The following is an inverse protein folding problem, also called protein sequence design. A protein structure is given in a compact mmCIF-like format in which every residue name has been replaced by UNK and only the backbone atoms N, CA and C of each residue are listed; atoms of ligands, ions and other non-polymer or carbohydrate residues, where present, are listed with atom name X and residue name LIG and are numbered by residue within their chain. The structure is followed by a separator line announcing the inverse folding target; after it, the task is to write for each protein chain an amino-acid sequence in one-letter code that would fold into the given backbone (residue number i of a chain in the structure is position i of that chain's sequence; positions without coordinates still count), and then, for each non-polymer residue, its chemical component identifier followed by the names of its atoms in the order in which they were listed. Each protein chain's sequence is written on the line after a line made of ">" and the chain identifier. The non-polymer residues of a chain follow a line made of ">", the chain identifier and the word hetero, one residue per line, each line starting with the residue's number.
data_IF_966733363537
#
_entry.id   IF_966733363537
#
_cell.length_a   1.000
_cell.length_b   1.000
_cell.length_c   1.000
_cell.angle_alpha   90.00
_cell.angle_beta   90.00
_cell.angle_gamma   90.00
#
_symmetry.space_group_name_H-M   'P 1'
#
loop_
_entity.id
_entity.type
_entity.pdbx_description
1 polymer ?
#
# COMPACT_ATOMS: atom_id res chain seq x y z
N UNK A 1 25.23 -4.05 -4.21
CA UNK A 1 23.44 -3.64 -3.49
C UNK A 1 22.84 -4.25 -2.30
N UNK A 2 22.08 -2.72 -1.63
CA UNK A 2 21.39 -3.69 -1.05
C UNK A 2 20.40 -3.85 -1.27
N UNK A 3 20.00 -5.18 -0.64
CA UNK A 3 18.60 -5.75 -0.77
C UNK A 3 17.23 -4.96 -0.36
N UNK A 4 16.87 -4.84 -1.43
CA UNK A 4 15.76 -3.78 -1.57
C UNK A 4 14.49 -3.96 -0.51
N UNK A 5 13.99 -3.18 0.40
CA UNK A 5 13.33 -3.89 1.41
C UNK A 5 11.66 -3.72 0.66
N UNK A 6 11.43 -5.00 1.32
CA UNK A 6 9.64 -4.94 0.69
C UNK A 6 8.61 -5.12 1.83
N UNK A 7 7.35 -4.90 1.40
CA UNK A 7 6.12 -4.64 2.32
C UNK A 7 5.03 -5.44 1.35
N UNK A 8 3.89 -5.49 2.25
CA UNK A 8 2.55 -5.48 1.22
C UNK A 8 1.60 -5.03 2.02
N UNK A 9 0.75 -4.42 1.49
CA UNK A 9 -0.26 -3.14 1.97
C UNK A 9 -1.65 -3.51 1.72
N UNK A 10 -2.62 -4.18 2.41
CA UNK A 10 -4.11 -4.10 1.91
C UNK A 10 -4.69 -2.91 2.23
N UNK A 11 -5.45 -3.06 1.05
CA UNK A 11 -5.73 -1.30 0.67
C UNK A 11 -7.11 -1.52 -0.14
N UNK A 12 -8.05 -0.79 0.36
CA UNK A 12 -10.06 -1.07 0.03
C UNK A 12 -9.63 -1.00 -1.65
N UNK A 13 -10.64 -1.60 -2.36
CA UNK A 13 -10.40 -1.90 -3.54
C UNK A 13 -10.53 -0.71 -4.04
N UNK A 14 -11.54 0.51 -4.20
CA UNK A 14 -11.69 1.36 -4.69
C UNK A 14 -10.51 2.62 -4.76
N UNK A 15 -9.82 2.88 -3.44
CA UNK A 15 -8.43 3.36 -2.97
C UNK A 15 -7.43 2.81 -3.96
N UNK A 16 -7.55 1.27 -3.97
CA UNK A 16 -6.55 0.29 -4.73
C UNK A 16 -6.56 1.20 -6.39
N UNK A 17 -7.60 1.02 -7.09
CA UNK A 17 -8.12 1.47 -8.46
C UNK A 17 -7.15 2.94 -8.51
N UNK A 18 -7.63 4.20 -7.23
CA UNK A 18 -7.11 5.35 -7.94
C UNK A 18 -6.06 5.62 -7.57
N UNK A 19 -5.10 4.34 -6.82
CA UNK A 19 -3.25 4.52 -6.96
C UNK A 19 -3.54 4.15 -8.71
N UNK A 20 -4.10 3.34 -8.46
CA UNK A 20 -3.52 2.09 -10.18
C UNK A 20 -3.34 3.64 -10.94
N UNK A 21 -4.78 4.28 -11.16
CA UNK A 21 -5.02 5.47 -12.23
C UNK A 21 -4.08 7.06 -12.00
N UNK A 22 -3.50 6.36 -10.61
CA UNK A 22 -2.43 7.73 -10.52
C UNK A 22 -3.43 8.60 -10.01
N UNK A 23 -4.48 9.06 -9.86
CA UNK A 23 -5.71 9.84 -8.93
C UNK A 23 -4.59 10.38 -7.30
N UNK A 24 -4.73 8.95 -6.52
CA UNK A 24 -3.96 8.57 -5.08
C UNK A 24 -2.72 8.74 -5.51
N UNK A 25 -1.89 9.27 -4.41
CA UNK A 25 -0.60 9.08 -4.52
C UNK A 25 0.26 9.04 -3.08
N UNK A 26 -1.14 9.70 -2.47
CA UNK A 26 -1.05 9.14 -0.58
C UNK A 26 -1.80 8.01 -0.09
N UNK A 27 -0.92 7.39 0.33
CA UNK A 27 -2.37 6.33 1.22
C UNK A 27 -1.77 6.88 2.65
N UNK A 28 -3.07 6.78 3.52
CA UNK A 28 -3.30 7.34 4.82
C UNK A 28 -3.52 5.78 5.79
N UNK A 29 -3.13 5.95 6.91
CA UNK A 29 -2.91 5.24 8.03
C UNK A 29 -2.76 5.79 9.33
N UNK A 30 -3.36 5.16 10.13
CA UNK A 30 -3.15 5.34 11.69
C UNK A 30 -2.10 5.22 12.49
N UNK A 31 -1.04 4.22 11.54
CA UNK A 31 -0.31 3.87 12.12
C UNK A 31 0.67 2.95 10.73
N UNK A 32 1.50 2.85 10.38
CA UNK A 32 2.51 2.24 9.85
C UNK A 32 3.50 1.77 10.06
N UNK A 33 3.98 0.73 9.63
CA UNK A 33 5.42 0.02 9.78
C UNK A 33 6.51 0.72 9.48
N UNK A 34 7.41 0.23 10.33
CA UNK A 34 8.88 1.39 9.69
C UNK A 34 9.71 0.48 8.66
N UNK A 35 9.97 1.44 7.85
CA UNK A 35 10.21 0.85 6.22
C UNK A 35 11.22 1.99 5.41
N UNK A 36 12.49 1.48 5.48
CA UNK A 36 13.25 2.41 4.46
C UNK A 36 12.68 3.24 3.69
N UNK A 37 13.28 4.96 3.01
CA UNK A 37 12.10 5.01 1.84
C UNK A 37 13.13 4.32 0.43
N UNK A 38 12.24 4.78 -0.13
CA UNK A 38 13.02 4.05 -1.64
C UNK A 38 12.52 1.83 -1.07
N UNK A 39 11.87 1.57 -0.23
CA UNK A 39 11.02 0.38 0.29
C UNK A 39 9.95 0.42 -1.23
N UNK A 40 9.64 -0.74 -1.81
CA UNK A 40 8.68 -1.35 -2.52
C UNK A 40 7.58 -2.05 -1.51
N UNK A 41 6.09 -1.81 -2.12
CA UNK A 41 5.00 -1.73 -1.66
C UNK A 41 4.34 -2.31 -2.24
N UNK A 42 4.12 -3.98 -2.20
CA UNK A 42 3.39 -4.20 -3.14
C UNK A 42 1.46 -4.14 -2.79
N UNK A 43 0.92 -3.89 -3.50
CA UNK A 43 -0.80 -3.02 -2.97
C UNK A 43 -1.41 -4.43 -3.41
N UNK A 44 -2.09 -4.98 -2.32
CA UNK A 44 -3.28 -5.84 -2.32
C UNK A 44 -4.57 -5.19 -2.25
N UNK A 45 -5.47 -4.98 -3.40
CA UNK A 45 -6.50 -4.77 -3.43
C UNK A 45 -7.51 -6.08 -2.56
N UNK A 46 -8.88 -5.45 -1.75
CA UNK A 46 -9.32 -6.14 -1.55
C UNK A 46 -10.55 -6.32 -1.78
N UNK A 47 -11.15 -7.23 -1.51
CA UNK A 47 -12.99 -8.05 -2.21
C UNK A 47 -13.38 -6.32 -2.74
N UNK A 48 -13.86 -6.99 -3.96
CA UNK A 48 -14.33 -7.80 -4.76
C UNK A 48 -12.99 -8.15 -6.00
N UNK A 49 -11.68 -7.34 -5.98
CA UNK A 49 -10.69 -7.90 -6.57
C UNK A 49 -9.88 -9.08 -5.98
N UNK A 50 -9.31 -8.92 -4.51
CA UNK A 50 -9.14 -9.66 -3.76
C UNK A 50 -7.66 -10.21 -4.63
N UNK A 51 -6.68 -9.42 -5.61
CA UNK A 51 -5.28 -9.71 -5.77
C UNK A 51 -4.31 -8.70 -5.33
N UNK A 52 -2.82 -9.08 -5.36
CA UNK A 52 -1.75 -7.73 -5.74
C UNK A 52 -2.07 -7.15 -6.97
N UNK A 53 -2.69 -5.94 -7.31
CA UNK A 53 -2.54 -4.96 -8.39
C UNK A 53 -1.64 -3.89 -8.84
N UNK A 54 -0.43 -3.77 -7.99
CA UNK A 54 0.34 -2.77 -8.71
C UNK A 54 1.40 -3.34 -7.47
N UNK A 55 2.44 -2.16 -8.23
CA UNK A 55 3.67 -2.06 -6.87
C UNK A 55 4.13 -0.29 -6.78
N UNK A 56 4.34 0.18 -5.74
CA UNK A 56 5.12 1.68 -5.56
C UNK A 56 6.13 1.53 -4.99
N UNK A 57 6.72 2.48 -5.20
CA UNK A 57 8.11 2.75 -4.43
C UNK A 57 7.45 3.83 -3.31
N UNK A 58 7.98 3.55 -1.70
CA UNK A 58 7.73 4.65 -0.76
C UNK A 58 8.64 5.90 -1.00
N UNK A 59 8.17 7.25 -1.27
CA UNK A 59 8.97 8.05 -1.53
C UNK A 59 9.58 9.06 -0.13
N UNK A 60 8.14 9.11 0.80
CA UNK A 60 8.10 9.93 2.05
C UNK A 60 7.32 9.03 2.85
N UNK A 61 7.07 9.25 4.09
CA UNK A 61 6.19 8.68 5.35
C UNK A 61 6.10 9.99 5.99
N UNK A 62 5.18 10.39 6.43
CA UNK A 62 4.83 11.72 7.51
C UNK A 62 4.02 11.78 8.13
N UNK A 63 4.94 11.83 9.43
CA UNK A 63 3.90 11.26 10.37
C UNK A 63 3.23 12.53 11.42
N UNK A 64 2.44 13.30 11.24
CA UNK A 64 1.43 14.73 11.73
C UNK A 64 0.65 14.44 11.98
N UNK A 65 -0.03 15.53 12.86
CA UNK A 65 -1.74 15.64 13.71
C UNK A 65 -2.49 15.70 11.68
N UNK A 66 -3.83 15.30 12.36
CA UNK A 66 -4.69 15.11 11.00
C UNK A 66 -4.99 15.66 10.58
N UNK A 67 -4.95 17.18 11.18
CA UNK A 67 -5.64 18.35 10.32
C UNK A 67 -3.99 19.05 9.44
N UNK A 68 -3.05 18.71 10.14
CA UNK A 68 -1.82 19.18 9.21
C UNK A 68 -1.76 18.17 7.76
N UNK A 69 -2.11 16.83 8.15
CA UNK A 69 -2.11 15.69 7.18
C UNK A 69 -3.16 16.35 5.78
N UNK A 70 -4.11 16.89 6.33
CA UNK A 70 -4.94 17.12 5.61
C UNK A 70 -4.69 18.41 4.49
N UNK A 71 -4.27 19.49 5.64
CA UNK A 71 -3.84 21.08 4.97
C UNK A 71 -2.85 20.36 3.78
N UNK A 72 -2.06 19.37 4.30
CA UNK A 72 -0.89 18.85 3.13
C UNK A 72 -1.43 17.86 1.80
N UNK A 73 -2.19 17.08 2.36
CA UNK A 73 -2.07 15.91 1.65
C UNK A 73 -3.60 15.82 1.19
N UNK A 74 -4.66 16.69 1.06
CA UNK A 74 -6.11 16.77 0.88
C UNK A 74 -5.97 16.36 -0.72
N UNK A 75 -5.46 16.48 -1.88
CA UNK A 75 -5.51 16.53 -3.34
C UNK A 75 -5.12 14.77 -3.76
N UNK A 76 -3.77 14.93 -3.22
CA UNK A 76 -2.94 13.62 -3.56
C UNK A 76 -3.54 12.44 -2.50
N UNK A 77 -4.70 12.94 -1.46
CA UNK A 77 -5.44 11.37 -0.77
C UNK A 77 -6.25 11.04 -1.48
N UNK A 78 -6.84 11.91 -2.25
CA UNK A 78 -8.20 11.55 -3.11
C UNK A 78 -9.38 11.15 -2.26
N UNK A 79 -9.54 11.39 -0.70
CA UNK A 79 -10.74 10.86 -0.17
C UNK A 79 -11.42 12.27 0.39
N UNK A 80 -12.46 12.64 0.51
CA UNK A 80 -13.14 13.25 1.03
C UNK A 80 -12.92 13.73 2.01
N UNK A 81 -12.95 15.32 2.97
CA UNK A 81 -13.24 15.67 3.78
C UNK A 81 -13.25 15.40 5.31
N UNK A 82 -14.55 14.46 5.15
CA UNK A 82 -15.56 13.78 5.84
C UNK A 82 -14.83 12.26 6.19
N UNK A 83 -14.81 11.96 5.02
CA UNK A 83 -14.04 10.23 5.18
C UNK A 83 -12.79 10.66 5.85
N UNK A 84 -11.57 11.47 5.34
CA UNK A 84 -10.56 11.56 5.75
C UNK A 84 -10.35 11.86 7.64
N UNK A 85 -11.55 12.89 8.32
CA UNK A 85 -11.38 13.00 10.03
C UNK A 85 -12.37 11.45 10.70
N UNK A 86 -13.27 11.10 9.14
CA UNK A 86 -13.50 10.43 10.68
C UNK A 86 -12.90 8.95 10.34
N UNK A 87 -11.98 8.86 9.54
CA UNK A 87 -10.86 7.48 9.76
C UNK A 87 -9.84 7.85 10.66
N UNK A 88 -9.50 8.99 10.94
CA UNK A 88 -8.50 9.21 11.74
C UNK A 88 -8.69 9.30 13.10
N UNK A 89 -10.34 10.00 13.06
CA UNK A 89 -11.23 9.82 14.33
C UNK A 89 -10.20 11.27 15.36
N UNK A 90 -10.33 10.88 16.31
CA UNK A 90 -9.27 11.04 17.69
C UNK A 90 -8.01 11.00 17.84
N UNK A 91 -7.46 10.40 16.82
CA UNK A 91 -5.81 10.28 16.66
C UNK A 91 -5.11 11.47 16.85
N UNK A 92 -4.14 12.03 17.73
CA UNK A 92 -3.08 12.64 17.66
C UNK A 92 -2.41 12.60 16.53
N UNK A 93 -1.95 11.51 16.42
CA UNK A 93 -0.77 11.64 14.96
C UNK A 93 -1.77 10.83 13.92
N UNK A 94 -0.98 11.00 12.76
CA UNK A 94 -1.51 9.74 11.65
C UNK A 94 -0.41 9.93 11.16
N UNK A 95 -0.72 9.08 9.76
CA UNK A 95 0.58 8.93 8.86
C UNK A 95 0.30 9.40 7.37
N UNK A 96 0.63 9.76 6.62
CA UNK A 96 0.98 9.77 5.08
C UNK A 96 2.03 9.29 4.46
N UNK A 97 2.27 8.11 3.44
CA UNK A 97 2.71 7.11 2.60
C UNK A 97 2.66 7.87 1.68
N UNK A 98 3.90 8.87 1.13
CA UNK A 98 3.61 9.14 -0.41
C UNK A 98 4.56 8.17 -1.17
N UNK A 99 3.63 7.70 -2.28
CA UNK A 99 4.04 6.64 -3.15
C UNK A 99 4.48 7.11 -4.42
N UNK A 100 5.10 7.21 -5.02
CA UNK A 100 5.79 7.17 -6.63
C UNK A 100 6.05 5.86 -7.11
N UNK A 101 6.42 5.84 -8.57
CA UNK A 101 6.79 4.68 -9.15
C UNK A 101 5.38 3.64 -9.23
N UNK A 102 4.39 4.03 -9.73
CA UNK A 102 2.94 3.08 -9.66
C UNK A 102 2.96 2.41 -10.91
N UNK A 103 3.11 1.31 -10.62
CA UNK A 103 3.45 0.03 -11.47
C UNK A 103 2.43 -1.14 -11.36
N UNK A 104 0.95 -0.79 -12.56
CA UNK A 104 0.40 -1.64 -12.69
C UNK A 104 1.15 -3.23 -12.68
N UNK A 105 0.50 -4.48 -11.74
CA UNK A 105 0.87 -5.69 -12.91
C UNK A 105 -0.28 -6.72 -12.67
N UNK A 106 0.04 -7.82 -13.42
CA UNK A 106 -0.80 -8.79 -13.64
C UNK A 106 -1.32 -9.78 -12.23
N UNK A 107 -2.50 -9.15 -12.30
CA UNK A 107 -3.30 -9.47 -10.74
C UNK A 107 -2.40 -10.60 -10.20
N UNK A 108 -1.97 -11.16 -9.11
CA UNK A 108 -1.43 -12.11 -8.26
C UNK A 108 -3.07 -12.39 -7.18
N UNK A 109 -3.59 -13.38 -7.41
CA UNK A 109 -4.48 -13.37 -7.09
C UNK A 109 -4.52 -14.11 -5.32
N UNK A 110 -5.12 -14.03 -4.67
CA UNK A 110 -5.76 -14.58 -3.08
C UNK A 110 -4.55 -15.82 -2.98
N UNK A 111 -5.02 -17.09 -3.80
CA UNK A 111 -4.51 -17.90 -3.67
C UNK A 111 -3.02 -18.43 -4.25
N UNK A 112 -2.78 -17.61 -4.74
CA UNK A 112 -1.53 -18.09 -5.30
C UNK A 112 -0.35 -17.03 -4.25
N UNK A 113 -1.33 -15.61 -3.62
CA UNK A 113 -0.06 -14.95 -3.16
C UNK A 113 -0.54 -16.19 -1.31
N UNK A 114 -1.13 -16.38 -0.60
CA UNK A 114 -0.97 -17.96 0.05
C UNK A 114 -0.02 -18.89 -0.07
N UNK A 115 -0.21 -19.45 -1.41
CA UNK A 115 0.76 -20.14 -1.15
C UNK A 115 2.44 -19.84 -2.12
N UNK A 116 2.31 -18.41 -2.32
CA UNK A 116 4.31 -18.13 -2.01
C UNK A 116 4.33 -17.91 -0.37
N UNK A 117 3.37 -16.62 0.01
CA UNK A 117 3.90 -16.76 1.84
C UNK A 117 3.35 -17.74 2.53
N UNK A 118 2.88 -18.78 1.94
CA UNK A 118 2.80 -20.02 3.30
C UNK A 118 1.53 -19.67 4.46
N UNK A 119 1.06 -18.83 4.32
CA UNK A 119 -0.11 -18.51 5.09
C UNK A 119 -1.55 -18.11 4.59
N UNK A 120 -2.82 -18.30 5.31
CA UNK A 120 -3.99 -18.48 5.01
C UNK A 120 -4.38 -16.96 4.89
N UNK A 121 -3.75 -16.05 5.41
CA UNK A 121 -4.66 -14.82 5.74
C UNK A 121 -3.72 -13.96 4.90
N UNK A 122 -4.18 -12.47 4.48
CA UNK A 122 -4.08 -11.49 4.07
C UNK A 122 -3.93 -10.43 5.61
N UNK A 123 -2.68 -9.71 5.73
CA UNK A 123 -2.69 -8.63 6.94
C UNK A 123 -3.91 -7.77 6.65
N UNK A 124 -4.65 -7.42 7.64
CA UNK A 124 -5.24 -6.18 7.61
C UNK A 124 -4.68 -5.11 7.38
N UNK A 125 -3.13 -5.12 7.85
CA UNK A 125 -2.39 -3.85 7.61
C UNK A 125 -1.12 -4.17 6.76
N UNK A 126 0.01 -3.17 7.23
CA UNK A 126 0.87 -3.88 5.61
C UNK A 126 1.71 -5.14 7.03
N UNK A 127 2.63 -5.70 6.10
CA UNK A 127 3.38 -6.77 6.21
C UNK A 127 4.56 -6.70 5.67
N UNK A 128 5.81 -6.91 6.13
CA UNK A 128 7.14 -7.47 5.52
C UNK A 128 7.20 -8.46 4.86
N UNK A 129 7.64 -8.83 3.80
CA UNK A 129 7.56 -10.25 2.63
C UNK A 129 9.45 -9.86 2.38
N UNK A 130 9.68 -11.11 2.28
CA UNK A 130 11.01 -11.10 2.29
C UNK A 130 11.24 -11.04 0.47
N UNK A 131 12.75 -11.12 0.17
CA UNK A 131 13.35 -10.95 -0.98
C UNK A 131 12.70 -12.27 -2.24
N UNK A 132 12.94 -13.54 -1.07
CA UNK A 132 12.31 -14.75 -2.19
C UNK A 132 11.15 -14.54 -2.19
N UNK A 133 10.32 -14.08 -1.64
CA UNK A 133 8.75 -13.92 -1.72
C UNK A 133 8.25 -12.95 -2.63
N UNK A 134 9.36 -11.87 -2.84
CA UNK A 134 8.81 -10.65 -3.30
C UNK A 134 9.67 -10.67 -5.33
N UNK A 135 10.37 -11.74 -5.42
CA UNK A 135 10.89 -12.99 -6.20
C UNK A 135 9.83 -13.65 -6.51
N UNK A 136 9.15 -14.16 -5.99
CA UNK A 136 8.01 -14.90 -6.57
C UNK A 136 6.83 -14.88 -7.00
N UNK A 137 6.77 -13.11 -6.35
CA UNK A 137 5.47 -12.92 -7.12
C UNK A 137 6.09 -11.99 -8.58
N UNK A 138 7.30 -11.63 -8.71
CA UNK A 138 7.70 -10.96 -9.94
C UNK A 138 7.71 -12.17 -11.18
N UNK A 139 8.04 -13.39 -10.36
CA UNK A 139 7.89 -14.55 -11.33
C UNK A 139 6.57 -14.84 -11.80
N UNK A 140 5.42 -14.54 -11.01
CA UNK A 140 3.85 -14.89 -11.63
C UNK A 140 3.95 -13.72 -12.94
N UNK A 141 4.23 -12.73 -12.05
CA UNK A 141 3.69 -11.30 -13.07
C UNK A 141 4.02 -11.73 -14.29
N UNK A 142 5.41 -12.01 -14.22
CA UNK A 142 5.94 -12.54 -15.46
C UNK A 142 5.74 -12.49 -16.59
N UNK A 143 5.18 -14.32 -16.35
CA UNK A 143 4.87 -15.34 -16.74
C UNK A 143 3.26 -15.59 -17.25
N UNK A 144 2.60 -14.66 -16.82
CA UNK A 144 1.22 -14.45 -16.20
C UNK A 144 0.44 -13.50 -17.58
#
# INVERSE_FOLDING_TARGET
>A
VDAESHAMISIHSDHAANIVSGVKTVELRRRFMSLPLGSRLWIYSTLPVGALVATATIVAIDYDAPHQLWARYQTEAAVSKNLFFQYFGDCELGCAIQLDGIEPISPVPLKSIRRIRGVDHIPQVAARISTLEASQFEEFRRFR
#
